data_IF_098574885553
#
_entry.id   IF_098574885553
#
_cell.length_a   1.000
_cell.length_b   1.000
_cell.length_c   1.000
_cell.angle_alpha   90.00
_cell.angle_beta   90.00
_cell.angle_gamma   90.00
#
_symmetry.space_group_name_H-M   'P 1'
#
loop_
_entity.id
_entity.type
_entity.pdbx_description
1 polymer ?
#
# COMPACT_ATOMS: atom_id res chain seq x y z
N UNK A 1 -4.85 -11.15 8.57
CA UNK A 1 -4.62 -10.61 6.99
C UNK A 1 -5.74 -9.51 6.96
N UNK A 2 -5.46 -8.09 6.41
CA UNK A 2 -6.70 -7.03 5.77
C UNK A 2 -6.61 -7.79 4.94
N UNK A 3 -7.90 -7.95 4.39
CA UNK A 3 -8.79 -8.21 3.19
C UNK A 3 -8.70 -7.07 2.78
N UNK A 4 -8.38 -6.99 1.27
CA UNK A 4 -8.43 -5.90 -0.17
C UNK A 4 -9.14 -4.96 0.22
N UNK A 5 -10.64 -5.12 0.59
CA UNK A 5 -11.72 -4.47 1.12
C UNK A 5 -11.36 -3.70 2.28
N UNK A 6 -10.50 -4.47 3.52
CA UNK A 6 -10.17 -3.45 4.79
C UNK A 6 -8.32 -2.60 4.60
N UNK A 7 -7.68 -3.05 3.59
CA UNK A 7 -6.75 -2.29 2.86
C UNK A 7 -7.12 -0.69 2.71
N UNK A 8 -8.08 -0.86 1.99
CA UNK A 8 -8.71 0.46 1.82
C UNK A 8 -9.81 1.45 2.46
N UNK A 9 -9.96 0.79 3.62
CA UNK A 9 -10.96 1.34 4.44
C UNK A 9 -9.83 2.69 5.11
N UNK A 10 -8.45 2.17 5.40
CA UNK A 10 -7.97 3.68 6.12
C UNK A 10 -7.94 4.75 4.99
N UNK A 11 -7.48 5.08 4.25
CA UNK A 11 -7.48 5.88 2.75
C UNK A 11 -8.98 6.51 2.72
N UNK A 12 -9.78 5.86 2.71
CA UNK A 12 -11.13 5.82 2.34
C UNK A 12 -11.56 7.08 3.69
N UNK A 13 -11.32 6.29 4.86
CA UNK A 13 -11.79 6.58 6.64
C UNK A 13 -11.27 8.22 6.69
N UNK A 14 -9.71 8.25 6.04
CA UNK A 14 -9.16 9.71 6.27
C UNK A 14 -9.38 10.78 5.30
N UNK A 15 -9.83 10.16 4.02
CA UNK A 15 -10.58 11.42 3.07
C UNK A 15 -11.87 11.64 3.63
N UNK A 16 -12.48 10.94 4.55
CA UNK A 16 -14.30 11.46 4.86
C UNK A 16 -13.66 12.19 5.53
N UNK A 17 -12.85 12.32 6.86
CA UNK A 17 -12.50 12.66 8.11
C UNK A 17 -11.73 14.54 7.57
N UNK A 18 -10.92 14.42 6.20
CA UNK A 18 -10.28 15.93 5.83
C UNK A 18 -10.92 16.37 5.53
N UNK A 19 -11.96 15.53 4.27
CA UNK A 19 -12.89 16.31 3.19
C UNK A 19 -12.39 16.78 2.07
N UNK A 20 -12.67 17.13 0.98
CA UNK A 20 -12.22 17.18 -0.21
C UNK A 20 -11.43 18.44 -0.47
N UNK A 21 -11.14 19.70 0.34
CA UNK A 21 -10.66 20.87 0.41
C UNK A 21 -8.65 20.10 0.26
N UNK A 22 -8.45 18.95 1.49
CA UNK A 22 -7.29 18.73 2.17
C UNK A 22 -6.80 16.98 1.62
N UNK A 23 -7.66 16.39 1.12
CA UNK A 23 -7.14 15.10 0.54
C UNK A 23 -7.85 15.24 -1.37
N UNK A 24 -6.81 15.20 -2.02
CA UNK A 24 -7.10 15.08 -3.48
C UNK A 24 -7.44 13.79 -4.16
N UNK A 25 -8.61 13.75 -5.17
CA UNK A 25 -9.03 12.35 -5.42
C UNK A 25 -8.08 11.30 -5.60
N UNK A 26 -6.87 12.28 -6.22
CA UNK A 26 -5.68 11.27 -6.80
C UNK A 26 -5.11 10.59 -5.27
N UNK A 27 -4.75 11.39 -4.56
CA UNK A 27 -3.77 11.05 -3.41
C UNK A 27 -4.60 10.05 -2.47
N UNK A 28 -6.11 9.80 -2.67
CA UNK A 28 -6.88 8.62 -2.02
C UNK A 28 -6.60 7.16 -3.21
N UNK A 29 -6.65 7.95 -4.06
CA UNK A 29 -6.46 6.43 -5.09
C UNK A 29 -4.63 6.08 -4.85
N UNK A 30 -3.66 6.95 -5.19
CA UNK A 30 -2.83 6.11 -4.75
C UNK A 30 -2.37 5.49 -3.28
N UNK A 31 -2.80 6.20 -2.49
CA UNK A 31 -3.12 5.65 -1.10
C UNK A 31 -3.85 4.54 -0.80
N UNK A 32 -4.85 4.21 -1.72
CA UNK A 32 -5.47 2.52 -2.00
C UNK A 32 -4.45 1.75 -3.11
N UNK A 33 -4.38 2.10 -3.43
CA UNK A 33 -3.11 1.01 -4.24
C UNK A 33 -1.76 0.62 -3.49
N UNK A 34 -1.55 2.09 -2.89
CA UNK A 34 -0.29 1.60 -2.25
C UNK A 34 -0.40 0.75 -0.89
N UNK A 35 -1.80 0.82 -0.11
CA UNK A 35 -2.17 0.20 0.83
C UNK A 35 -2.32 -1.42 0.65
N UNK A 36 -2.48 -2.01 -0.81
CA UNK A 36 -2.67 -3.15 -1.53
C UNK A 36 -1.37 -3.52 -1.90
N UNK A 37 -0.74 -3.01 -2.31
CA UNK A 37 0.53 -3.02 -2.87
C UNK A 37 1.76 -4.14 -2.06
N UNK A 38 2.02 -4.45 -0.97
CA UNK A 38 2.31 -5.25 -0.35
C UNK A 38 1.92 -6.44 -0.30
N UNK A 39 0.67 -7.14 -0.25
CA UNK A 39 -0.35 -8.06 -0.24
C UNK A 39 0.24 -9.07 -2.16
N UNK A 40 0.61 -8.26 -3.25
CA UNK A 40 0.53 -8.93 -4.09
C UNK A 40 1.74 -9.97 -4.30
N UNK A 41 2.43 -9.77 -3.05
CA UNK A 41 3.42 -10.63 -2.59
C UNK A 41 3.29 -12.02 -2.81
N UNK A 42 2.07 -12.17 -2.61
CA UNK A 42 1.26 -13.71 -2.68
C UNK A 42 1.67 -15.06 -3.62
N UNK A 43 2.18 -14.02 -5.05
CA UNK A 43 2.77 -14.78 -5.96
C UNK A 43 3.44 -15.29 -5.82
N UNK A 44 4.24 -14.69 -4.67
CA UNK A 44 6.05 -15.55 -4.39
C UNK A 44 6.13 -16.92 -3.89
N UNK A 45 4.43 -17.23 -3.78
CA UNK A 45 4.14 -18.61 -3.36
C UNK A 45 4.21 -19.26 -4.18
N UNK A 46 3.55 -18.89 -5.93
CA UNK A 46 3.70 -19.65 -6.99
C UNK A 46 4.76 -19.61 -7.10
N UNK A 47 6.28 -19.01 -6.89
CA UNK A 47 7.38 -19.44 -7.29
C UNK A 47 8.13 -20.39 -6.24
N UNK A 48 7.17 -21.03 -5.24
CA UNK A 48 8.00 -21.53 -4.10
C UNK A 48 8.68 -20.71 -2.97
N UNK A 49 8.49 -19.89 -3.01
CA UNK A 49 8.87 -19.25 -2.17
C UNK A 49 8.32 -19.35 -0.48
N UNK A 50 9.11 -19.56 0.55
CA UNK A 50 8.20 -20.01 2.19
C UNK A 50 7.69 -18.46 2.03
N UNK A 51 6.79 -18.51 3.28
CA UNK A 51 6.30 -17.28 3.61
C UNK A 51 6.86 -16.75 5.21
N UNK A 52 7.88 -17.17 5.72
CA UNK A 52 8.54 -16.78 6.67
C UNK A 52 10.30 -15.93 5.71
N UNK A 53 10.53 -16.55 4.44
CA UNK A 53 11.63 -15.89 3.80
C UNK A 53 11.60 -14.07 3.85
N UNK A 54 12.81 -13.60 3.04
CA UNK A 54 12.76 -12.31 3.30
C UNK A 54 12.37 -11.97 1.71
N UNK A 55 11.85 -12.85 1.04
CA UNK A 55 10.81 -12.28 -0.34
C UNK A 55 9.46 -12.99 -0.07
N UNK A 56 9.14 -13.64 1.00
CA UNK A 56 8.14 -13.73 1.49
C UNK A 56 6.86 -13.41 1.91
N UNK A 57 5.80 -13.22 2.34
CA UNK A 57 4.50 -12.61 2.64
C UNK A 57 4.51 -11.34 3.80
N UNK A 58 5.89 -11.64 4.57
CA UNK A 58 6.41 -10.86 5.76
C UNK A 58 7.07 -10.35 5.95
N UNK A 59 8.01 -10.41 4.40
CA UNK A 59 9.33 -9.80 4.40
C UNK A 59 9.53 -8.74 3.74
N UNK A 60 10.43 -8.20 2.76
CA UNK A 60 10.40 -7.01 2.74
C UNK A 60 9.50 -5.92 2.29
N UNK A 61 7.86 -6.39 1.60
CA UNK A 61 6.96 -5.83 1.10
C UNK A 61 6.17 -5.08 2.60
N UNK A 62 6.36 -5.89 3.34
CA UNK A 62 5.65 -5.68 4.65
C UNK A 62 6.75 -4.98 5.52
N UNK A 63 8.01 -4.63 4.99
CA UNK A 63 8.96 -3.55 6.07
C UNK A 63 8.89 -1.78 6.31
N UNK A 64 9.33 -0.89 6.99
CA UNK A 64 8.73 0.12 7.12
C UNK A 64 9.95 1.03 6.03
N UNK A 65 10.83 0.53 5.60
CA UNK A 65 11.28 1.16 4.29
C UNK A 65 11.00 0.54 3.03
N UNK A 66 10.08 -0.17 2.70
CA UNK A 66 9.54 -0.33 1.38
C UNK A 66 8.28 0.68 1.22
N UNK A 67 7.72 0.69 2.34
CA UNK A 67 6.85 1.61 2.67
C UNK A 67 7.24 3.02 2.39
N UNK A 68 8.10 3.70 3.42
CA UNK A 68 8.80 4.87 2.38
C UNK A 68 9.18 4.96 1.34
N UNK A 69 10.02 3.71 0.59
CA UNK A 69 9.89 4.22 -1.20
C UNK A 69 8.88 4.33 -1.65
N UNK A 70 7.36 3.71 -1.22
CA UNK A 70 6.57 3.63 -2.38
C UNK A 70 6.08 5.20 -2.13
N UNK A 71 6.10 5.60 -0.66
CA UNK A 71 5.51 6.90 -0.70
C UNK A 71 5.84 8.01 -1.17
N UNK A 72 7.83 7.79 -1.43
CA UNK A 72 8.06 9.32 -1.61
C UNK A 72 7.84 9.15 -3.52
N UNK A 73 7.43 7.84 -4.11
CA UNK A 73 7.34 7.43 -5.20
C UNK A 73 5.56 8.09 -5.48
N UNK A 74 4.71 7.23 -4.83
CA UNK A 74 3.78 8.35 -5.13
C UNK A 74 4.08 9.69 -4.45
N UNK A 75 4.58 10.48 -3.94
CA UNK A 75 4.04 11.71 -3.34
C UNK A 75 5.26 12.51 -4.74
N UNK A 76 6.09 11.98 -5.62
CA UNK A 76 6.71 12.79 -6.77
C UNK A 76 5.50 12.74 -7.68
N UNK A 77 4.99 11.71 -8.48
CA UNK A 77 3.89 11.62 -8.71
C UNK A 77 2.73 12.56 -8.81
N UNK A 78 2.17 13.23 -7.65
CA UNK A 78 1.30 13.83 -7.07
C UNK A 78 1.89 15.81 -7.08
N UNK A 79 3.26 15.53 -7.08
CA UNK A 79 3.67 17.16 -7.05
C UNK A 79 4.07 17.46 -8.83
N UNK A 80 3.36 16.56 -9.69
CA UNK A 80 3.20 16.86 -11.53
C UNK A 80 1.46 16.96 -11.98
#
# INVERSE_FOLDING_TARGET
MATIMTHVAVPLVLRMGFGKAKVSNRLVILACIAAILPDVDVIAFKLGIPYASAFGHRGFSHSLLSAVIVGLFASSTLAI
#
